data_IF_618878777245
#
_entry.id   IF_618878777245
#
_cell.length_a   1.000
_cell.length_b   1.000
_cell.length_c   1.000
_cell.angle_alpha   90.00
_cell.angle_beta   90.00
_cell.angle_gamma   90.00
#
_symmetry.space_group_name_H-M   'P 1'
#
loop_
_entity.id
_entity.type
_entity.pdbx_description
1 polymer ?
#
# COMPACT_ATOMS: atom_id res chain seq x y z
N UNK A 1 -37.28 10.26 -63.84
CA UNK A 1 -36.11 9.63 -64.38
C UNK A 1 -34.70 10.03 -64.05
N UNK A 2 -34.15 9.44 -63.74
CA UNK A 2 -32.08 9.39 -63.20
C UNK A 2 -32.21 9.42 -61.32
N UNK A 3 -31.30 8.80 -61.05
CA UNK A 3 -31.62 8.68 -59.24
C UNK A 3 -29.92 8.86 -59.43
N UNK A 4 -29.49 9.54 -57.66
CA UNK A 4 -28.05 9.18 -57.83
C UNK A 4 -28.33 9.33 -55.91
N UNK A 5 -27.78 7.95 -55.58
CA UNK A 5 -27.32 7.83 -54.11
C UNK A 5 -25.87 8.23 -53.81
N UNK A 6 -25.59 8.47 -52.74
CA UNK A 6 -24.34 9.09 -52.00
C UNK A 6 -24.43 7.47 -50.82
N UNK A 7 -23.75 6.20 -51.29
CA UNK A 7 -23.75 5.43 -50.65
C UNK A 7 -22.00 6.07 -48.82
N UNK A 8 -22.81 5.79 -48.24
CA UNK A 8 -21.58 5.96 -47.05
C UNK A 8 -20.55 4.63 -47.14
N UNK A 9 -19.23 4.47 -47.25
CA UNK A 9 -18.55 3.41 -47.08
C UNK A 9 -18.31 3.62 -45.64
N UNK A 10 -18.90 2.60 -44.88
CA UNK A 10 -18.57 1.78 -43.48
C UNK A 10 -17.20 0.93 -43.47
N UNK A 11 -16.07 1.49 -43.24
CA UNK A 11 -14.97 1.07 -42.75
C UNK A 11 -15.09 0.08 -41.21
N UNK A 12 -15.36 -1.39 -41.28
CA UNK A 12 -15.11 -2.35 -40.22
C UNK A 12 -13.77 -2.31 -39.52
N UNK A 13 -13.37 -1.17 -38.53
CA UNK A 13 -12.36 -1.00 -37.74
C UNK A 13 -12.28 -2.66 -36.75
N UNK A 14 -11.90 -3.57 -37.22
CA UNK A 14 -11.43 -4.64 -36.18
C UNK A 14 -10.40 -4.44 -35.16
N UNK A 15 -11.35 -4.64 -34.07
CA UNK A 15 -10.69 -4.67 -33.30
C UNK A 15 -9.58 -5.73 -32.46
N UNK A 16 -8.21 -5.59 -33.18
CA UNK A 16 -7.32 -6.65 -32.71
C UNK A 16 -7.36 -6.55 -31.37
N UNK A 17 -7.58 -7.57 -31.15
CA UNK A 17 -6.93 -8.27 -29.78
C UNK A 17 -5.70 -8.50 -29.93
N UNK A 18 -5.16 -7.33 -28.85
CA UNK A 18 -3.59 -7.59 -28.36
C UNK A 18 -3.39 -9.11 -27.68
N UNK A 19 -2.15 -9.36 -28.01
CA UNK A 19 -1.96 -10.76 -27.35
C UNK A 19 -1.66 -10.91 -26.52
N UNK A 20 -1.36 -11.16 -25.20
CA UNK A 20 -1.32 -11.44 -23.87
C UNK A 20 0.38 -10.69 -23.55
N UNK A 21 0.71 -9.83 -23.20
CA UNK A 21 2.32 -9.83 -22.78
C UNK A 21 2.07 -11.17 -21.80
N UNK A 22 3.55 -11.56 -22.31
CA UNK A 22 4.58 -13.28 -21.83
C UNK A 22 4.94 -12.08 -20.14
N UNK A 23 4.03 -13.11 -19.29
CA UNK A 23 4.51 -12.92 -17.82
C UNK A 23 5.74 -13.17 -17.68
N UNK A 24 6.38 -11.74 -16.72
CA UNK A 24 7.54 -11.79 -16.29
C UNK A 24 8.14 -12.95 -15.20
N UNK A 25 8.66 -13.93 -15.74
CA UNK A 25 8.99 -14.86 -14.37
C UNK A 25 9.08 -14.36 -13.42
N UNK A 26 8.60 -14.97 -12.56
CA UNK A 26 8.94 -14.53 -10.79
C UNK A 26 10.08 -15.11 -10.59
N UNK A 27 11.27 -14.67 -10.28
CA UNK A 27 12.38 -15.51 -9.25
C UNK A 27 11.34 -16.37 -7.83
N UNK A 28 11.78 -17.87 -7.62
CA UNK A 28 11.73 -18.48 -6.68
C UNK A 28 11.75 -17.35 -5.00
N UNK A 29 10.57 -16.84 -4.77
CA UNK A 29 11.25 -16.41 -2.97
C UNK A 29 10.95 -17.11 -1.86
N UNK A 30 11.26 -17.12 -0.62
CA UNK A 30 11.50 -18.09 -0.01
C UNK A 30 10.07 -18.49 0.68
N UNK A 31 10.47 -19.59 1.03
CA UNK A 31 9.12 -20.29 1.63
C UNK A 31 8.56 -19.33 3.01
N UNK A 32 6.84 -19.16 2.94
CA UNK A 32 6.28 -18.14 3.41
C UNK A 32 6.02 -16.93 3.42
N UNK A 33 6.63 -16.42 2.28
CA UNK A 33 6.31 -15.36 1.92
C UNK A 33 4.85 -14.88 1.23
N UNK A 34 4.19 -14.26 1.64
CA UNK A 34 2.83 -14.13 1.35
C UNK A 34 2.79 -12.88 0.01
N UNK A 35 2.51 -13.21 -1.06
CA UNK A 35 2.07 -11.78 -2.40
C UNK A 35 0.89 -11.99 -2.51
N UNK A 36 0.31 -10.54 -2.97
CA UNK A 36 -0.93 -9.77 -2.84
C UNK A 36 -1.13 -9.22 -4.53
N UNK A 37 -1.99 -9.25 -5.12
CA UNK A 37 -1.96 -8.74 -6.75
C UNK A 37 -3.61 -7.70 -7.00
N UNK A 38 -3.84 -6.87 -6.40
CA UNK A 38 -4.73 -5.97 -6.56
C UNK A 38 -4.82 -5.34 -7.72
N UNK A 39 -6.12 -5.88 -8.40
CA UNK A 39 -5.92 -5.40 -9.89
C UNK A 39 -6.87 -4.09 -9.95
N UNK A 40 -5.93 -3.55 -10.66
CA UNK A 40 -6.31 -1.49 -10.68
C UNK A 40 -6.94 -1.90 -12.02
N UNK A 41 -7.42 -2.40 -12.73
CA UNK A 41 -8.01 -2.35 -14.07
C UNK A 41 -8.72 -1.65 -14.17
N UNK A 42 -9.50 -0.67 -15.02
CA UNK A 42 -11.11 0.06 -15.57
C UNK A 42 -11.87 -0.19 -14.58
N UNK A 43 -12.06 -1.56 -14.34
CA UNK A 43 -13.46 -1.95 -13.69
C UNK A 43 -13.25 -1.98 -11.90
N UNK A 44 -12.39 -2.28 -11.76
CA UNK A 44 -11.67 -2.11 -10.35
C UNK A 44 -11.43 -1.01 -9.59
N UNK A 45 -10.71 -0.41 -10.58
CA UNK A 45 -9.98 1.16 -10.11
C UNK A 45 -11.93 2.09 -10.00
N UNK A 46 -12.62 1.49 -10.37
CA UNK A 46 -13.95 2.77 -10.45
C UNK A 46 -14.40 1.97 -9.50
N UNK A 47 -14.03 0.68 -8.85
CA UNK A 47 -14.65 -0.20 -7.62
C UNK A 47 -13.73 0.71 -6.14
N UNK A 48 -13.00 1.34 -6.42
CA UNK A 48 -12.37 1.44 -4.93
C UNK A 48 -11.02 0.70 -5.22
N UNK A 49 -10.41 0.01 -6.59
CA UNK A 49 -9.37 -0.77 -5.86
C UNK A 49 -7.80 -0.17 -6.10
N UNK A 50 -7.74 1.01 -6.34
CA UNK A 50 -6.44 2.17 -5.81
C UNK A 50 -6.42 2.38 -4.37
N UNK A 51 -7.65 2.47 -3.95
CA UNK A 51 -8.09 2.72 -2.55
C UNK A 51 -7.62 1.72 -1.73
N UNK A 52 -8.24 0.76 -1.92
CA UNK A 52 -7.65 -1.05 -1.55
C UNK A 52 -6.16 -1.83 -1.89
N UNK A 53 -5.86 -1.10 -2.81
CA UNK A 53 -4.38 -1.22 -3.25
C UNK A 53 -3.50 -0.10 -1.91
N UNK A 54 -4.11 0.86 -1.85
CA UNK A 54 -3.24 1.51 -0.82
C UNK A 54 -3.78 1.28 0.72
N UNK A 55 -4.85 0.91 1.10
CA UNK A 55 -5.20 0.37 1.93
C UNK A 55 -4.09 -1.09 2.89
N UNK A 56 -3.99 -1.85 1.47
CA UNK A 56 -3.28 -2.98 1.92
C UNK A 56 -2.00 -2.88 1.54
N UNK A 57 -1.20 -1.56 0.93
CA UNK A 57 0.22 -1.20 1.60
C UNK A 57 0.60 -0.62 2.90
N UNK A 58 -0.55 -0.34 3.46
CA UNK A 58 -0.39 0.42 4.95
C UNK A 58 -0.93 -0.17 5.89
N UNK A 59 -1.39 -1.66 5.88
CA UNK A 59 -1.78 -2.65 6.71
C UNK A 59 -0.55 -3.88 6.25
N UNK A 60 0.08 -3.70 5.41
CA UNK A 60 0.62 -5.26 5.25
C UNK A 60 2.15 -5.18 6.40
N UNK A 61 2.27 -6.32 7.05
CA UNK A 61 3.23 -6.49 7.69
C UNK A 61 4.54 -7.16 6.46
N UNK A 62 5.91 -7.14 6.67
CA UNK A 62 7.03 -6.73 6.17
C UNK A 62 7.06 -8.57 5.23
N UNK A 63 6.60 -8.77 5.63
CA UNK A 63 6.39 -10.66 4.89
C UNK A 63 5.53 -10.45 3.50
N UNK A 64 4.79 -9.82 3.85
CA UNK A 64 3.16 -9.68 2.58
C UNK A 64 4.12 -8.79 1.46
N UNK A 65 3.90 -9.35 0.46
CA UNK A 65 4.46 -8.37 -0.79
C UNK A 65 3.34 -7.63 -1.33
N UNK A 66 3.17 -6.35 -1.27
CA UNK A 66 1.57 -5.83 -2.02
C UNK A 66 1.98 -5.28 -3.33
N UNK A 67 1.58 -5.94 -4.51
CA UNK A 67 1.75 -4.60 -5.66
C UNK A 67 0.02 -4.65 -6.21
N UNK A 68 0.44 -3.77 -7.01
CA UNK A 68 -1.26 -3.58 -8.09
C UNK A 68 -0.94 -4.56 -9.57
N UNK A 69 -1.89 -5.05 -10.14
CA UNK A 69 -2.21 -6.04 -11.63
C UNK A 69 -3.22 -5.83 -12.40
N UNK A 70 -2.59 -6.04 -13.54
CA UNK A 70 -3.35 -6.19 -14.60
C UNK A 70 -5.25 -6.76 -14.14
N UNK A 71 -5.58 -6.97 -15.78
CA UNK A 71 -6.93 -7.77 -15.32
C UNK A 71 -7.16 -9.16 -14.40
N UNK A 72 -7.99 -9.39 -13.70
CA UNK A 72 -8.66 -10.95 -13.17
C UNK A 72 -9.50 -11.39 -13.96
N UNK A 73 -9.76 -10.98 -14.62
CA UNK A 73 -10.88 -11.73 -15.60
C UNK A 73 -12.42 -12.09 -14.99
N UNK A 74 -12.54 -11.57 -13.41
CA UNK A 74 -13.56 -12.04 -12.90
C UNK A 74 -14.30 -10.14 -12.30
N UNK A 75 -14.44 -9.41 -13.62
CA UNK A 75 -15.50 -8.13 -13.70
C UNK A 75 -16.74 -8.69 -13.16
N UNK A 76 -17.40 -7.19 -12.63
CA UNK A 76 -18.29 -7.71 -12.05
C UNK A 76 -18.21 -7.88 -10.35
N UNK A 77 -17.12 -8.48 -10.23
CA UNK A 77 -16.62 -8.65 -8.93
C UNK A 77 -15.83 -7.91 -7.89
N UNK A 78 -15.31 -6.30 -8.44
CA UNK A 78 -14.25 -6.02 -7.80
C UNK A 78 -14.06 -5.12 -6.80
N UNK A 79 -13.39 -4.76 -6.19
CA UNK A 79 -11.91 -4.68 -6.55
C UNK A 79 -11.68 -6.47 -6.53
N UNK A 80 -11.17 -7.05 -7.24
CA UNK A 80 -10.44 -8.16 -7.42
C UNK A 80 -8.60 -8.34 -6.60
N UNK A 81 -8.70 -9.37 -6.05
CA UNK A 81 -7.12 -9.50 -5.28
C UNK A 81 -6.56 -10.94 -6.08
N UNK A 82 -5.64 -10.97 -6.51
CA UNK A 82 -5.11 -12.63 -6.45
C UNK A 82 -3.63 -12.46 -5.07
N UNK A 83 -4.15 -13.62 -4.43
CA UNK A 83 -3.13 -13.96 -3.46
C UNK A 83 -2.66 -15.14 -3.68
N UNK A 84 -1.06 -15.30 -3.33
CA UNK A 84 -0.72 -16.82 -2.92
C UNK A 84 0.13 -16.87 -1.76
N UNK A 85 -0.19 -17.98 -1.41
CA UNK A 85 0.36 -18.05 -0.04
C UNK A 85 0.94 -19.80 -0.37
N UNK A 86 2.49 -19.49 0.07
CA UNK A 86 3.15 -21.04 0.25
C UNK A 86 3.27 -21.69 -1.14
N UNK A 87 3.08 -21.24 -2.65
CA UNK A 87 2.63 -21.43 -3.47
C UNK A 87 1.02 -22.13 -3.98
N UNK A 88 0.03 -22.13 -3.13
CA UNK A 88 -0.90 -22.15 -3.25
C UNK A 88 -1.87 -20.69 -3.81
N UNK A 89 -2.38 -20.70 -4.96
CA UNK A 89 -3.28 -19.50 -5.29
C UNK A 89 -4.22 -19.33 -5.21
N UNK A 90 -4.92 -17.86 -4.69
CA UNK A 90 -6.80 -17.73 -5.07
C UNK A 90 -6.89 -16.67 -5.44
N UNK A 91 -8.24 -16.15 -6.03
CA UNK A 91 -8.33 -14.83 -6.04
C UNK A 91 -9.48 -14.65 -5.22
N UNK A 92 -10.07 -13.51 -4.72
CA UNK A 92 -10.70 -12.89 -3.93
C UNK A 92 -11.34 -11.98 -4.61
N UNK A 93 -12.98 -11.55 -4.20
CA UNK A 93 -13.67 -10.45 -5.37
C UNK A 93 -14.31 -9.96 -4.15
N UNK A 94 -15.26 -8.93 -4.48
CA UNK A 94 -15.53 -7.41 -3.59
C UNK A 94 -14.93 -7.40 -2.55
N UNK A 95 -13.26 -6.92 -2.68
CA UNK A 95 -12.63 -6.51 -1.33
C UNK A 95 -12.69 -4.83 -1.76
N UNK A 96 -14.01 -4.21 -1.25
CA UNK A 96 -14.01 -2.99 -1.83
C UNK A 96 -13.68 -1.75 -0.66
N UNK A 97 -13.25 -2.32 0.43
CA UNK A 97 -12.84 -1.40 1.45
C UNK A 97 -11.54 -1.93 2.49
N UNK A 98 -11.09 -1.36 3.02
CA UNK A 98 -9.92 -1.32 4.28
C UNK A 98 -10.27 -2.69 5.42
N UNK A 99 -11.27 -2.53 5.73
CA UNK A 99 -12.07 -3.21 6.41
C UNK A 99 -12.03 -4.71 5.85
N UNK A 100 -11.98 -4.67 4.70
CA UNK A 100 -12.22 -6.10 3.97
C UNK A 100 -10.82 -6.37 3.37
N UNK A 101 -9.84 -5.93 3.31
CA UNK A 101 -9.31 -6.03 3.06
C UNK A 101 -8.22 -6.05 4.48
N UNK A 102 -7.95 -5.91 5.31
CA UNK A 102 -7.65 -6.45 6.79
C UNK A 102 -8.26 -7.88 7.28
N UNK A 103 -9.27 -8.28 6.59
CA UNK A 103 -9.94 -8.84 7.18
C UNK A 103 -9.09 -10.82 6.18
N UNK A 104 -9.10 -10.15 4.82
CA UNK A 104 -8.19 -10.64 3.45
C UNK A 104 -6.85 -11.06 4.61
N UNK A 105 -6.57 -9.90 4.69
CA UNK A 105 -4.69 -10.34 5.43
C UNK A 105 -4.72 -11.41 6.55
N UNK A 106 -5.56 -10.78 7.35
CA UNK A 106 -6.17 -12.16 8.72
C UNK A 106 -6.17 -13.55 8.18
N UNK A 107 -7.13 -14.01 7.24
CA UNK A 107 -7.74 -14.71 6.44
C UNK A 107 -6.18 -15.33 6.27
N UNK A 108 -5.42 -14.62 5.12
CA UNK A 108 -4.08 -15.20 4.49
C UNK A 108 -2.69 -15.45 5.67
N UNK A 109 -3.16 -15.00 6.70
CA UNK A 109 -1.92 -15.02 7.84
C UNK A 109 -1.83 -16.10 8.66
N UNK A 110 -3.57 -15.88 9.01
CA UNK A 110 -3.56 -17.16 10.49
C UNK A 110 -4.11 -16.13 11.12
N UNK A 111 -5.27 -16.90 12.37
CA UNK A 111 -5.45 -15.82 13.54
C UNK A 111 -4.16 -15.88 14.39
N UNK A 112 -3.26 -16.43 14.25
CA UNK A 112 -2.29 -16.15 15.05
C UNK A 112 -0.98 -15.05 15.09
N UNK A 113 -1.06 -14.01 13.45
CA UNK A 113 -0.21 -13.71 12.73
C UNK A 113 -0.97 -12.04 12.73
N UNK A 114 -2.04 -12.00 12.46
CA UNK A 114 -2.33 -10.62 11.86
C UNK A 114 -3.66 -10.26 13.11
N UNK A 115 -3.77 -9.22 13.62
CA UNK A 115 -5.19 -8.88 14.10
C UNK A 115 -5.59 -7.58 13.06
N UNK A 116 -7.21 -7.97 12.50
CA UNK A 116 -7.67 -6.81 11.64
C UNK A 116 -7.97 -5.85 12.15
N UNK A 117 -8.40 -5.69 13.40
CA UNK A 117 -8.93 -4.86 14.22
C UNK A 117 -7.70 -3.88 14.57
N UNK A 118 -6.98 -4.26 15.02
CA UNK A 118 -5.84 -3.55 15.57
C UNK A 118 -4.72 -2.96 14.45
N UNK A 119 -5.13 -3.57 13.32
CA UNK A 119 -4.46 -3.42 11.70
C UNK A 119 -5.07 -1.72 11.52
N UNK A 120 -6.27 -2.06 11.59
CA UNK A 120 -7.54 -0.67 11.05
C UNK A 120 -7.24 0.22 11.70
N UNK A 121 -7.28 0.18 13.10
CA UNK A 121 -7.13 1.07 14.05
C UNK A 121 -6.22 1.74 14.04
N UNK A 122 -4.49 1.17 13.98
CA UNK A 122 -3.38 1.80 13.47
C UNK A 122 -3.46 2.17 12.20
N UNK A 123 -4.22 1.79 11.23
CA UNK A 123 -4.04 2.57 10.04
C UNK A 123 -4.87 4.21 9.65
N UNK A 124 -5.67 3.88 10.61
CA UNK A 124 -6.89 4.81 10.60
C UNK A 124 -6.22 5.92 11.59
N UNK A 125 -5.52 5.70 12.88
CA UNK A 125 -4.65 6.56 13.48
C UNK A 125 -3.61 7.13 13.28
N UNK A 126 -2.79 6.99 11.57
CA UNK A 126 -2.26 7.12 10.53
C UNK A 126 -2.52 8.12 10.02
N UNK A 127 -2.82 8.09 9.10
CA UNK A 127 -4.52 9.11 8.45
C UNK A 127 -4.64 10.01 9.44
N UNK A 128 -4.83 9.86 10.35
CA UNK A 128 -5.12 11.21 11.48
C UNK A 128 -3.88 11.89 11.36
N UNK A 129 -2.98 11.57 11.97
CA UNK A 129 -1.64 11.66 12.05
C UNK A 129 -1.28 12.78 10.74
N UNK A 130 -1.48 12.63 10.11
CA UNK A 130 -0.71 12.87 8.50
C UNK A 130 -1.65 13.90 8.39
N UNK A 131 -3.26 13.70 8.39
CA UNK A 131 -4.11 14.92 8.31
C UNK A 131 -3.45 16.09 9.44
N UNK A 132 -3.25 15.53 10.71
CA UNK A 132 -2.60 16.64 11.29
C UNK A 132 -1.19 17.59 11.30
N UNK A 133 -0.27 16.41 10.62
CA UNK A 133 0.66 17.00 10.02
C UNK A 133 0.17 17.97 8.91
N UNK A 134 -0.37 17.45 7.91
CA UNK A 134 -0.89 19.00 6.73
C UNK A 134 -1.41 20.40 7.26
N UNK A 135 -2.03 20.07 8.39
CA UNK A 135 -2.50 21.12 9.51
C UNK A 135 -1.25 21.80 10.31
N UNK A 136 -0.34 21.16 10.37
CA UNK A 136 1.03 21.97 10.97
C UNK A 136 1.25 21.62 12.41
N UNK A 137 -0.20 20.18 13.09
CA UNK A 137 0.14 19.99 14.38
C UNK A 137 0.34 18.63 14.50
N UNK A 138 1.68 19.21 14.57
CA UNK A 138 2.90 18.02 14.86
C UNK A 138 2.78 17.22 15.88
N UNK A 139 2.00 18.29 17.50
CA UNK A 139 1.91 17.67 18.66
C UNK A 139 0.64 16.51 18.35
N UNK A 140 -0.05 16.98 18.01
CA UNK A 140 -1.93 15.70 18.27
C UNK A 140 -0.76 14.76 17.01
N UNK A 141 -0.30 14.71 16.24
CA UNK A 141 -0.09 14.02 15.39
C UNK A 141 0.79 12.83 16.01
N UNK A 142 2.16 13.23 16.51
CA UNK A 142 2.95 12.61 17.72
C UNK A 142 2.13 11.91 18.83
N UNK A 143 0.86 12.56 19.57
CA UNK A 143 0.27 11.73 20.20
C UNK A 143 -0.78 10.32 19.84
N UNK A 144 -0.83 10.96 18.57
CA UNK A 144 -1.83 10.11 17.79
C UNK A 144 -1.09 8.59 17.28
N UNK A 145 0.25 8.83 16.71
CA UNK A 145 1.06 7.73 16.63
C UNK A 145 1.58 7.11 17.90
N UNK A 146 1.44 7.50 18.84
CA UNK A 146 2.33 7.01 20.19
C UNK A 146 0.98 5.77 20.35
N UNK A 147 -0.14 6.30 20.80
CA UNK A 147 -1.17 5.52 20.55
C UNK A 147 -1.39 4.50 19.76
N UNK A 148 -1.01 4.52 18.73
CA UNK A 148 -1.03 3.79 17.55
C UNK A 148 0.36 2.39 17.98
N UNK A 149 1.23 2.87 18.00
CA UNK A 149 2.95 1.89 18.23
C UNK A 149 1.96 1.31 19.51
N UNK A 150 1.32 2.14 20.85
CA UNK A 150 0.89 1.21 21.84
C UNK A 150 0.23 0.00 21.37
N UNK A 151 -0.46 -0.13 20.94
CA UNK A 151 -1.65 -1.10 20.06
C UNK A 151 -0.86 -2.43 19.48
N UNK A 152 0.47 -2.52 18.80
CA UNK A 152 1.46 -3.25 18.78
C UNK A 152 0.61 -3.75 17.57
N UNK A 153 0.11 -3.15 16.71
CA UNK A 153 -0.52 -4.15 15.76
C UNK A 153 0.44 -4.52 14.66
N UNK A 154 0.65 -5.75 14.09
CA UNK A 154 1.86 -6.36 13.44
C UNK A 154 1.78 -6.06 11.80
N UNK A 155 0.78 -5.12 10.95
CA UNK A 155 0.50 -4.52 10.00
C UNK A 155 1.10 -3.28 9.86
N UNK A 156 2.38 -2.73 9.21
CA UNK A 156 2.65 -1.24 8.84
C UNK A 156 3.19 -0.39 10.36
N UNK A 157 3.32 -1.41 11.13
CA UNK A 157 4.26 -0.79 12.35
C UNK A 157 5.43 0.44 11.90
N UNK A 158 6.04 -0.04 10.90
CA UNK A 158 7.61 0.58 10.13
C UNK A 158 6.86 2.25 9.69
N UNK A 159 5.90 1.95 9.01
CA UNK A 159 5.26 3.66 8.63
C UNK A 159 4.61 4.51 10.26
N UNK A 160 4.26 3.47 10.58
CA UNK A 160 3.96 4.52 12.06
C UNK A 160 5.25 5.08 12.42
N UNK A 161 6.47 4.74 12.81
CA UNK A 161 7.47 4.85 13.22
C UNK A 161 7.74 5.99 12.54
N UNK A 162 7.81 6.01 11.10
CA UNK A 162 8.10 6.93 9.80
C UNK A 162 7.30 7.98 10.05
N UNK A 163 6.37 8.04 10.72
CA UNK A 163 5.23 8.92 10.08
C UNK A 163 5.21 10.00 11.38
N UNK A 164 5.72 9.20 12.55
CA UNK A 164 6.23 9.54 14.25
C UNK A 164 7.34 10.20 14.14
N UNK A 165 8.49 10.06 13.13
CA UNK A 165 9.61 10.82 13.14
C UNK A 165 9.57 11.90 12.02
N UNK A 166 8.04 12.12 11.17
CA UNK A 166 8.10 13.38 10.67
C UNK A 166 7.45 14.18 11.58
N UNK A 167 6.55 13.89 12.37
CA UNK A 167 6.17 14.92 13.38
C UNK A 167 6.90 14.90 14.55
N UNK A 168 8.01 14.51 15.10
CA UNK A 168 8.80 14.97 15.60
C UNK A 168 10.00 15.97 15.00
N UNK A 169 10.66 15.55 14.00
CA UNK A 169 10.93 16.66 12.95
C UNK A 169 10.28 17.80 13.09
N UNK A 170 9.44 18.13 12.80
CA UNK A 170 8.87 19.20 12.65
C UNK A 170 8.66 20.23 13.90
N UNK A 171 8.68 19.29 15.39
CA UNK A 171 9.10 20.05 16.28
C UNK A 171 10.49 20.05 16.29
N UNK A 172 11.04 19.66 15.59
CA UNK A 172 12.96 19.85 16.41
C UNK A 172 13.30 19.07 17.03
N UNK A 173 12.72 17.79 17.39
CA UNK A 173 12.91 16.67 18.25
C UNK A 173 13.58 15.59 17.25
N UNK A 174 15.02 15.84 16.54
CA UNK A 174 15.61 15.40 15.88
C UNK A 174 16.27 13.90 16.70
N UNK A 175 16.65 14.00 17.97
CA UNK A 175 16.74 12.71 18.59
C UNK A 175 15.42 11.34 18.49
N UNK A 176 14.40 11.77 18.86
CA UNK A 176 13.36 11.21 18.97
C UNK A 176 13.28 10.98 17.39
N UNK A 177 13.37 11.32 16.54
CA UNK A 177 12.87 11.39 15.24
C UNK A 177 13.97 10.35 14.64
N UNK A 178 15.05 10.06 15.20
CA UNK A 178 16.30 9.38 15.01
C UNK A 178 16.16 7.87 15.05
N UNK A 179 15.93 7.67 16.81
CA UNK A 179 15.43 6.87 17.46
C UNK A 179 13.68 5.83 16.70
N UNK A 180 12.97 6.47 16.44
CA UNK A 180 11.54 5.74 14.94
C UNK A 180 12.58 5.56 13.83
N UNK A 181 13.52 6.22 13.24
CA UNK A 181 14.46 5.75 12.29
C UNK A 181 14.76 4.38 11.98
N UNK A 182 15.85 4.40 12.86
CA UNK A 182 16.27 3.16 13.79
C UNK A 182 15.33 2.15 13.93
N UNK A 183 14.10 2.41 14.19
CA UNK A 183 12.82 1.18 15.03
C UNK A 183 11.87 1.02 13.51
N UNK A 184 12.03 1.80 12.75
CA UNK A 184 11.57 1.51 11.55
C UNK A 184 12.58 0.37 10.91
N UNK A 185 13.95 0.91 10.31
CA UNK A 185 14.75 0.23 9.84
C UNK A 185 15.23 -1.53 10.18
N UNK A 186 14.98 -1.58 11.97
CA UNK A 186 14.86 -3.17 12.35
C UNK A 186 13.94 -3.74 11.86
N UNK A 187 12.32 -3.10 11.80
CA UNK A 187 10.95 -4.06 11.19
C UNK A 187 11.17 -4.43 9.81
N UNK A 188 11.74 -3.22 9.19
CA UNK A 188 11.45 -3.64 7.50
C UNK A 188 12.49 -3.14 7.27
N UNK A 189 13.51 -4.06 6.98
CA UNK A 189 15.13 -3.20 6.90
C UNK A 189 15.24 -3.19 4.76
N UNK A 190 14.43 -3.82 4.18
CA UNK A 190 13.88 -4.03 2.67
C UNK A 190 13.17 -3.00 2.38
N UNK A 191 12.77 -2.16 2.73
CA UNK A 191 11.45 -1.21 2.26
C UNK A 191 12.30 0.07 1.85
N UNK A 192 12.10 0.35 0.42
CA UNK A 192 12.85 1.43 -0.20
C UNK A 192 12.70 2.36 0.57
N UNK A 193 11.10 3.15 1.01
CA UNK A 193 10.65 4.21 2.30
C UNK A 193 11.08 4.30 3.50
N UNK A 194 11.86 3.15 4.18
CA UNK A 194 12.34 3.22 5.02
C UNK A 194 13.99 3.64 4.89
N UNK A 195 14.18 3.17 3.67
CA UNK A 195 16.03 3.63 3.84
C UNK A 195 15.82 4.79 3.08
N UNK A 196 15.21 5.49 2.67
CA UNK A 196 14.76 7.14 2.67
C UNK A 196 14.40 8.09 3.43
N UNK A 197 14.32 7.32 4.56
CA UNK A 197 14.17 8.40 5.85
C UNK A 197 15.59 8.50 6.12
N UNK A 198 16.41 7.52 6.19
CA UNK A 198 17.63 7.65 6.59
C UNK A 198 18.51 8.60 5.74
N UNK A 199 17.99 8.75 4.72
CA UNK A 199 18.63 9.63 3.67
C UNK A 199 18.31 11.35 3.83
N UNK A 200 17.58 11.35 4.45
CA UNK A 200 16.92 12.85 5.23
C UNK A 200 17.53 13.13 6.39
N UNK A 201 17.95 12.00 7.28
CA UNK A 201 18.57 12.19 8.44
C UNK A 201 20.13 12.70 8.39
N UNK A 202 20.95 12.02 6.88
CA UNK A 202 22.38 12.46 6.25
C UNK A 202 21.93 13.86 6.27
N UNK A 203 20.89 15.02 5.19
CA UNK A 203 20.91 16.01 5.18
C UNK A 203 20.85 16.91 5.59
N UNK A 204 19.45 16.70 6.99
CA UNK A 204 19.17 17.43 8.00
C UNK A 204 20.31 17.40 9.49
N UNK A 205 21.36 16.26 9.51
CA UNK A 205 22.54 16.23 10.00
C UNK A 205 23.37 17.23 9.30
N UNK A 206 23.67 17.17 8.01
CA UNK A 206 24.33 18.19 7.31
C UNK A 206 24.03 19.48 7.05
N UNK A 207 22.47 19.92 7.09
CA UNK A 207 22.37 21.29 6.94
C UNK A 207 22.35 21.79 8.90
N UNK A 208 22.13 21.17 9.46
CA UNK A 208 22.19 21.71 10.91
C UNK A 208 23.82 21.47 11.04
N UNK A 209 24.79 20.76 10.87
CA UNK A 209 26.39 20.74 10.86
C UNK A 209 26.93 22.30 9.70
N UNK A 210 26.11 22.41 9.23
CA UNK A 210 26.78 23.52 8.08
C UNK A 210 26.23 25.01 8.51
N UNK A 211 25.27 25.06 9.38
CA UNK A 211 24.22 26.08 9.78
C UNK A 211 25.32 26.93 11.03
N UNK A 212 26.73 26.60 11.28
CA UNK A 212 27.20 27.53 12.57
C UNK A 212 28.45 28.20 11.50
#
# INVERSE_FOLDING_TARGET
MAVAGVTAFGCPLASVRRPPRPRRPTTPRASGSVEIRVCTNRTCARQGGREVLAALEGLAPPRVDVASCGCLGRCGAGPNIAATVSGSAAVFGHVGTAARAAQLLEHLLGGSGFDAAAALAALAAREKAEAALEKGDSAAAEDLLTEAIGMNACGGLHLLYRSRSNARLSMGNITGALADAEEATKIAPKFPQVTLALYIEFIVLFMLAHLK
#
